data_IF_512788048247
#
_entry.id   IF_512788048247
#
_cell.length_a   1.000
_cell.length_b   1.000
_cell.length_c   1.000
_cell.angle_alpha   90.00
_cell.angle_beta   90.00
_cell.angle_gamma   90.00
#
_symmetry.space_group_name_H-M   'P 1'
#
loop_
_entity.id
_entity.type
_entity.pdbx_description
1 polymer ?
#
# COMPACT_ATOMS: atom_id res chain seq x y z
N UNK A 1 0.04 -20.94 -0.81
CA UNK A 1 -0.56 -20.05 -1.74
C UNK A 1 0.73 -18.59 -1.52
N UNK A 2 0.79 -18.43 -1.96
CA UNK A 2 1.21 -17.12 -2.60
C UNK A 2 0.24 -15.69 -1.72
N UNK A 3 1.09 -15.03 -0.65
CA UNK A 3 0.43 -13.72 -0.12
C UNK A 3 0.80 -12.50 -0.90
N UNK A 4 -0.26 -12.20 -1.26
CA UNK A 4 0.19 -10.67 -1.56
C UNK A 4 -0.54 -9.32 -0.57
N UNK A 5 0.21 -8.32 -0.97
CA UNK A 5 -0.17 -7.23 -0.13
C UNK A 5 -0.02 -6.21 -1.12
N UNK A 6 -1.02 -5.54 -0.67
CA UNK A 6 -1.77 -3.77 -0.98
C UNK A 6 -1.64 -2.80 -0.28
N UNK A 7 -0.79 -1.79 -0.62
CA UNK A 7 -0.50 -1.11 0.90
C UNK A 7 -0.71 0.44 0.04
N UNK A 8 -0.54 1.44 1.06
CA UNK A 8 -0.21 2.91 1.00
C UNK A 8 1.43 2.98 1.82
N UNK A 9 2.03 4.15 1.40
CA UNK A 9 3.44 4.37 1.71
C UNK A 9 2.99 6.19 1.64
N UNK A 10 3.92 6.17 2.95
CA UNK A 10 3.48 8.12 3.15
C UNK A 10 4.80 8.36 2.63
N UNK A 11 4.85 9.39 1.89
CA UNK A 11 5.98 10.12 1.26
C UNK A 11 6.26 11.47 1.90
N UNK A 12 7.41 12.24 1.76
CA UNK A 12 7.83 13.11 2.34
C UNK A 12 7.08 14.38 2.40
N UNK A 13 5.89 14.58 1.29
CA UNK A 13 5.73 15.91 0.39
C UNK A 13 3.94 15.25 1.43
N UNK A 14 3.94 14.12 2.22
CA UNK A 14 2.64 13.48 2.81
C UNK A 14 1.56 13.33 1.69
N UNK A 15 2.25 12.90 0.51
CA UNK A 15 0.71 12.09 -0.81
C UNK A 15 1.34 10.98 -0.09
N UNK A 16 0.01 9.90 -0.33
CA UNK A 16 0.08 8.73 -0.25
C UNK A 16 0.65 7.86 -1.72
N UNK A 17 1.57 6.70 -1.81
CA UNK A 17 1.99 5.83 -2.83
C UNK A 17 1.01 4.52 -2.76
N UNK A 18 0.44 4.32 -3.41
CA UNK A 18 -0.27 2.85 -3.13
C UNK A 18 0.21 1.81 -4.08
N UNK A 19 0.18 0.93 -4.18
CA UNK A 19 1.12 -0.54 -4.77
C UNK A 19 0.67 -1.62 -4.17
N UNK A 20 1.08 -2.68 -5.02
CA UNK A 20 0.97 -4.01 -4.55
C UNK A 20 2.62 -4.95 -5.05
N UNK A 21 2.68 -5.69 -3.62
CA UNK A 21 3.95 -6.42 -3.67
C UNK A 21 3.77 -7.75 -3.35
N UNK A 22 4.53 -8.71 -3.05
CA UNK A 22 4.81 -10.06 -2.42
C UNK A 22 5.56 -10.18 -0.95
N UNK A 23 6.08 -9.06 -1.01
CA UNK A 23 7.21 -9.12 0.35
C UNK A 23 7.11 -7.21 0.46
N UNK A 24 6.28 -7.11 1.72
CA UNK A 24 5.72 -5.49 1.87
C UNK A 24 7.48 -4.71 2.33
N UNK A 25 7.93 -5.61 3.48
CA UNK A 25 8.79 -4.54 3.43
C UNK A 25 10.41 -4.74 2.95
N UNK A 26 10.59 -5.80 2.18
CA UNK A 26 11.60 -5.54 1.01
C UNK A 26 11.21 -4.16 0.25
N UNK A 27 9.83 -4.23 -0.28
CA UNK A 27 9.39 -3.27 -0.97
C UNK A 27 9.69 -1.80 -0.36
N UNK A 28 9.19 -1.37 0.97
CA UNK A 28 9.68 -0.29 1.64
C UNK A 28 11.04 0.02 1.67
N UNK A 29 11.80 -0.96 1.59
CA UNK A 29 13.12 -0.70 1.75
C UNK A 29 13.73 -0.62 -0.27
N UNK A 30 13.39 -0.99 -0.87
CA UNK A 30 13.65 -0.58 -2.12
C UNK A 30 13.09 0.78 -2.31
N UNK A 31 12.26 1.19 -2.12
CA UNK A 31 11.45 2.67 -1.74
C UNK A 31 12.34 4.04 -1.12
N UNK A 32 12.87 3.29 -0.26
CA UNK A 32 14.01 4.06 0.89
C UNK A 32 15.20 4.38 0.52
N UNK A 33 15.83 3.42 -0.29
CA UNK A 33 17.03 3.03 -0.59
C UNK A 33 17.20 3.81 -2.13
N UNK A 34 17.74 4.97 -2.05
CA UNK A 34 18.18 5.62 -2.57
C UNK A 34 18.91 5.21 -3.97
N UNK A 35 19.54 4.21 -3.44
CA UNK A 35 21.12 3.59 -4.55
C UNK A 35 20.03 2.11 -5.33
N UNK A 36 19.05 1.96 -4.97
CA UNK A 36 18.06 1.43 -5.86
C UNK A 36 17.22 1.66 -6.50
N UNK A 37 18.08 1.02 -8.19
CA UNK A 37 17.29 1.64 -9.41
C UNK A 37 15.25 1.38 -9.42
N UNK A 38 15.18 0.37 -8.77
CA UNK A 38 13.71 0.06 -8.96
C UNK A 38 12.98 1.11 -8.13
N UNK A 39 13.47 1.44 -7.12
CA UNK A 39 12.60 2.46 -6.03
C UNK A 39 12.82 4.15 -6.55
N UNK A 40 14.08 4.48 -7.16
CA UNK A 40 14.51 5.36 -7.53
C UNK A 40 13.18 6.08 -8.47
N UNK A 41 12.68 5.03 -9.16
CA UNK A 41 11.64 5.89 -10.57
C UNK A 41 10.70 6.18 -10.26
N UNK A 42 9.66 5.54 -8.91
CA UNK A 42 8.46 6.52 -8.46
C UNK A 42 8.65 7.81 -7.62
N UNK A 43 9.91 7.59 -6.33
CA UNK A 43 10.08 8.21 -5.51
C UNK A 43 11.26 8.97 -5.79
N UNK A 44 11.56 9.54 -6.85
CA UNK A 44 13.18 10.56 -7.47
C UNK A 44 12.77 11.66 -7.00
N UNK A 45 11.45 12.30 -6.59
CA UNK A 45 10.95 13.54 -5.99
C UNK A 45 10.25 13.57 -4.99
N UNK A 46 10.17 12.78 -4.48
CA UNK A 46 9.42 12.23 -3.00
C UNK A 46 10.39 10.99 -2.37
N UNK A 47 10.69 11.17 -0.84
CA UNK A 47 10.64 10.39 -0.44
C UNK A 47 9.80 9.34 0.67
N UNK A 48 9.77 8.14 0.10
CA UNK A 48 9.03 7.10 1.35
C UNK A 48 9.53 7.17 2.32
N UNK A 49 9.05 7.64 3.55
CA UNK A 49 9.03 7.74 4.73
C UNK A 49 8.47 6.92 5.71
N UNK A 50 7.21 6.10 5.30
CA UNK A 50 6.63 5.21 6.36
C UNK A 50 5.31 4.29 5.49
N UNK A 51 5.31 2.72 5.72
CA UNK A 51 4.00 2.23 5.25
C UNK A 51 3.24 2.53 6.05
N UNK A 52 2.01 3.18 5.93
CA UNK A 52 0.69 3.99 6.20
C UNK A 52 0.13 3.17 6.47
N UNK A 53 -0.77 2.32 5.67
CA UNK A 53 -1.43 1.22 5.11
C UNK A 53 -1.07 -0.12 4.83
N UNK A 54 -1.64 -1.30 5.18
CA UNK A 54 -1.18 -2.20 4.29
C UNK A 54 -2.60 -3.46 4.40
N UNK A 55 -2.91 -4.12 3.19
CA UNK A 55 -3.96 -5.49 3.14
C UNK A 55 -3.20 -6.55 2.82
N UNK A 56 -3.06 -7.25 3.02
CA UNK A 56 -3.22 -8.82 2.55
C UNK A 56 -3.88 -9.98 2.47
N UNK A 57 -4.03 -10.79 1.59
CA UNK A 57 -5.04 -11.47 0.32
C UNK A 57 -3.98 -12.82 0.17
N UNK A 58 -4.70 -13.70 0.13
CA UNK A 58 -4.07 -15.29 -0.52
C UNK A 58 -5.01 -15.55 -1.76
N UNK A 59 -5.58 -14.50 -2.19
CA UNK A 59 -6.99 -14.53 -3.39
C UNK A 59 -6.32 -14.76 -4.87
N UNK A 60 -4.91 -14.22 -4.89
CA UNK A 60 -3.94 -14.24 -5.77
C UNK A 60 -3.91 -12.30 -6.26
N UNK A 61 -3.08 -12.17 -7.36
CA UNK A 61 -2.70 -10.74 -7.68
C UNK A 61 -4.05 -10.51 -8.37
N UNK A 62 -4.76 -11.01 -9.30
CA UNK A 62 -5.83 -10.47 -10.07
C UNK A 62 -7.04 -9.90 -8.59
N UNK A 63 -7.11 -10.12 -7.51
CA UNK A 63 -7.96 -9.68 -6.43
C UNK A 63 -6.98 -8.42 -5.73
N UNK A 64 -5.77 -8.58 -5.98
CA UNK A 64 -4.95 -7.33 -4.83
C UNK A 64 -4.68 -6.27 -6.36
N UNK A 65 -4.56 -6.62 -7.29
CA UNK A 65 -4.58 -5.53 -8.62
C UNK A 65 -6.47 -4.66 -8.02
N UNK A 66 -7.06 -5.14 -8.25
CA UNK A 66 -8.69 -4.89 -7.81
C UNK A 66 -8.86 -3.92 -6.54
N UNK A 67 -8.17 -4.05 -5.71
CA UNK A 67 -8.36 -3.17 -5.12
C UNK A 67 -7.05 -2.16 -4.75
N UNK A 68 -6.00 -2.30 -5.67
CA UNK A 68 -4.72 -1.30 -5.78
C UNK A 68 -5.37 -0.35 -6.80
N UNK A 69 -6.30 -0.40 -7.97
CA UNK A 69 -6.97 0.31 -8.52
C UNK A 69 -7.63 1.05 -8.10
N UNK A 70 -8.36 0.24 -7.31
CA UNK A 70 -9.65 1.08 -6.85
C UNK A 70 -9.15 2.02 -5.12
N UNK A 71 -7.73 1.92 -4.81
CA UNK A 71 -7.18 2.84 -3.59
C UNK A 71 -6.86 4.05 -4.42
N UNK A 72 -6.34 3.48 -5.88
CA UNK A 72 -5.55 5.00 -6.64
C UNK A 72 -6.92 6.04 -6.70
N UNK A 73 -8.18 5.50 -7.05
CA UNK A 73 -8.94 6.25 -7.35
C UNK A 73 -10.08 6.66 -6.13
N UNK A 74 -9.44 6.68 -5.04
CA UNK A 74 -9.72 7.37 -3.76
C UNK A 74 -9.51 8.97 -3.39
N UNK A 75 -10.10 9.76 -3.15
CA UNK A 75 -9.52 10.86 -2.38
C UNK A 75 -8.39 11.19 -1.34
N UNK A 76 -7.65 12.13 -1.62
CA UNK A 76 -6.86 12.07 -0.34
C UNK A 76 -7.59 11.59 0.97
N UNK A 77 -8.46 12.49 0.64
CA UNK A 77 -9.19 12.92 2.51
C UNK A 77 -9.41 11.10 2.65
N UNK A 78 -10.34 10.04 2.07
CA UNK A 78 -10.87 8.88 2.05
C UNK A 78 -9.20 7.90 1.75
N UNK A 79 -7.99 8.02 1.69
CA UNK A 79 -7.09 7.45 1.77
C UNK A 79 -6.40 7.83 3.14
N UNK A 80 -6.20 8.67 3.53
CA UNK A 80 -5.90 8.95 4.66
C UNK A 80 -6.98 8.50 5.89
N UNK A 81 -8.47 8.43 6.22
CA UNK A 81 -9.08 7.73 6.72
C UNK A 81 -8.59 6.14 7.12
N UNK A 82 -8.21 5.53 5.92
CA UNK A 82 -7.93 4.18 5.38
C UNK A 82 -6.43 3.84 6.17
N UNK A 83 -5.43 5.08 6.11
CA UNK A 83 -4.38 4.99 7.18
C UNK A 83 -4.25 4.89 8.53
N UNK A 84 -6.09 5.26 8.77
CA UNK A 84 -5.98 5.86 10.23
C UNK A 84 -6.74 4.38 10.65
N UNK A 85 -8.03 3.88 9.74
CA UNK A 85 -8.39 2.70 9.87
C UNK A 85 -8.28 1.94 9.04
N UNK A 86 -7.73 1.02 8.95
CA UNK A 86 -7.47 0.50 7.82
C UNK A 86 -8.54 -0.97 7.83
N UNK A 87 -8.94 -1.12 9.05
CA UNK A 87 -10.25 -2.45 9.02
C UNK A 87 -11.14 -1.42 8.66
N UNK A 88 -11.48 -0.35 7.80
CA UNK A 88 -12.63 0.07 7.16
C UNK A 88 -13.10 -0.40 5.84
N UNK A 89 -11.55 -0.87 5.55
CA UNK A 89 -11.61 -1.22 3.88
C UNK A 89 -12.61 -1.12 3.30
N UNK A 90 -13.90 -1.73 4.02
CA UNK A 90 -15.28 -2.27 2.61
C UNK A 90 -16.09 -0.90 2.76
N UNK A 91 -15.95 -0.06 3.68
CA UNK A 91 -16.54 0.51 3.43
C UNK A 91 -16.14 1.55 2.14
N UNK A 92 -15.39 1.88 1.58
CA UNK A 92 -14.55 2.17 0.22
C UNK A 92 -14.43 1.11 -0.75
N UNK A 93 -14.85 -0.16 -0.28
CA UNK A 93 -14.27 -1.04 -1.61
C UNK A 93 -15.10 -2.36 -1.49
N UNK A 94 -16.04 -2.41 -3.07
CA UNK A 94 -17.02 -3.72 -2.82
C UNK A 94 -16.56 -4.57 -3.12
N UNK A 95 -16.01 -5.06 -3.20
CA UNK A 95 -15.41 -6.39 -3.95
C UNK A 95 -15.13 -7.39 -2.92
N UNK A 96 -14.84 -8.46 -3.36
CA UNK A 96 -14.49 -10.08 -2.74
C UNK A 96 -13.76 -9.24 -1.06
N UNK A 97 -14.56 -9.95 -0.23
CA UNK A 97 -13.99 -9.72 1.41
C UNK A 97 -13.29 -10.72 1.87
N UNK A 98 -11.94 -10.27 0.95
CA UNK A 98 -10.38 -11.77 1.02
C UNK A 98 -9.43 -10.99 1.64
N UNK A 99 -9.75 -9.36 2.07
CA UNK A 99 -8.39 -8.52 2.52
C UNK A 99 -8.87 -8.96 4.03
N UNK A 100 -7.76 -8.46 4.24
CA UNK A 100 -7.12 -8.28 5.97
C UNK A 100 -6.23 -7.60 6.36
N UNK A 101 -6.51 -6.48 6.80
CA UNK A 101 -5.72 -5.14 7.37
C UNK A 101 -4.92 -5.56 8.42
N UNK A 102 -3.37 -5.07 8.35
CA UNK A 102 -2.41 -5.79 8.70
C UNK A 102 -1.68 -4.69 9.69
N UNK A 103 -1.12 -5.39 10.80
CA UNK A 103 -0.67 -4.09 11.69
C UNK A 103 0.71 -3.81 11.07
N UNK A 104 1.23 -2.39 11.33
CA UNK A 104 2.43 -2.04 11.13
C UNK A 104 3.35 -1.99 11.47
N UNK A 105 4.61 -2.92 11.72
CA UNK A 105 5.53 -2.93 12.77
C UNK A 105 6.54 -1.38 12.59
N UNK A 106 7.20 -0.49 13.56
CA UNK A 106 7.82 -0.10 13.45
C UNK A 106 8.93 -0.21 13.14
N UNK A 107 9.96 0.62 12.17
CA UNK A 107 10.93 0.13 11.88
C UNK A 107 12.04 1.11 11.90
#
# INVERSE_FOLDING_TARGET
MKMYYVYLMRCSDNSLYCGITTDLYRRFREHTNKENPKGAKYTHAKEVISIAAAWQTEAGRSEASKLEARLKKLTKEKKEILCEFPERLYEFYSGEQVFISIQIQPM
#
